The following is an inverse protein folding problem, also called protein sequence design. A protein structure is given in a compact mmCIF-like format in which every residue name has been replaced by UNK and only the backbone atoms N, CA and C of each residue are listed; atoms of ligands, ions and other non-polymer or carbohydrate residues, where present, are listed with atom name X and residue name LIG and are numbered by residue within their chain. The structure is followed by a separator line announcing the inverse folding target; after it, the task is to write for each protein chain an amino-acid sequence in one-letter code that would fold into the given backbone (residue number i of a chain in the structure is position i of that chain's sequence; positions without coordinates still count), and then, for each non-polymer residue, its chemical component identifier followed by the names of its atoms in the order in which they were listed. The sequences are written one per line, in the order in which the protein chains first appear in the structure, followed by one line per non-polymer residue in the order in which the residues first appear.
data_IF_156345830909
#
_entry.id   IF_156345830909
#
_cell.length_a   1.000
_cell.length_b   1.000
_cell.length_c   1.000
_cell.angle_alpha   90.00
_cell.angle_beta   90.00
_cell.angle_gamma   90.00
#
_symmetry.space_group_name_H-M   'P 1'
#
loop_
_entity.id
_entity.type
_entity.pdbx_description
1 polymer ?
#
# COMPACT_ATOMS: atom_id res chain seq x y z
N UNK A 1 -20.63 -44.89 43.82
CA UNK A 1 -21.64 -45.38 42.72
C UNK A 1 -21.45 -43.56 41.85
N UNK A 2 -20.79 -44.43 40.70
CA UNK A 2 -20.24 -45.64 39.75
C UNK A 2 -21.30 -44.83 38.27
N UNK A 3 -20.28 -44.85 37.26
CA UNK A 3 -20.97 -44.49 35.94
C UNK A 3 -20.40 -43.69 35.35
N UNK A 4 -19.53 -43.17 34.69
CA UNK A 4 -18.86 -43.97 33.18
C UNK A 4 -19.45 -43.55 32.21
N UNK A 5 -18.55 -43.01 30.99
CA UNK A 5 -18.44 -42.83 29.99
C UNK A 5 -19.38 -42.37 28.71
N UNK A 6 -19.33 -41.61 28.11
CA UNK A 6 -19.08 -41.88 26.37
C UNK A 6 -18.16 -40.80 26.09
N UNK A 7 -16.93 -41.52 25.11
CA UNK A 7 -16.21 -40.76 23.98
C UNK A 7 -16.81 -40.74 22.43
N UNK A 8 -16.94 -40.09 21.49
CA UNK A 8 -16.46 -40.27 20.11
C UNK A 8 -15.36 -39.13 19.77
N UNK A 9 -14.94 -40.56 19.03
CA UNK A 9 -13.64 -40.39 18.25
C UNK A 9 -13.94 -40.39 16.77
N UNK A 10 -13.02 -39.79 15.79
CA UNK A 10 -12.83 -39.73 14.27
C UNK A 10 -14.06 -38.90 13.56
N UNK A 11 -13.27 -38.50 12.57
CA UNK A 11 -11.62 -38.98 11.58
C UNK A 11 -11.55 -37.75 10.68
N UNK A 12 -9.75 -38.27 10.64
CA UNK A 12 -9.11 -37.24 9.63
C UNK A 12 -9.60 -37.14 8.18
N UNK A 13 -9.29 -36.59 7.33
CA UNK A 13 -8.48 -36.08 5.96
C UNK A 13 -7.78 -35.24 5.86
N UNK A 14 -6.33 -36.47 6.24
CA UNK A 14 -4.92 -35.35 5.65
C UNK A 14 -4.57 -36.12 4.15
N UNK A 15 -5.01 -34.53 3.28
CA UNK A 15 -4.56 -34.52 1.76
C UNK A 15 -3.16 -34.33 1.84
N UNK A 16 -2.05 -35.20 1.93
CA UNK A 16 -0.73 -35.47 1.78
C UNK A 16 -1.02 -35.84 0.06
N UNK A 17 -0.55 -35.16 -0.67
CA UNK A 17 0.05 -35.09 -2.17
C UNK A 17 1.32 -35.15 -2.24
N UNK A 18 2.51 -36.54 -2.19
CA UNK A 18 3.45 -36.14 -2.24
C UNK A 18 3.87 -36.43 -4.25
N UNK A 19 4.61 -35.95 -4.48
CA UNK A 19 5.32 -36.34 -5.35
C UNK A 19 6.72 -35.89 -5.60
N UNK A 20 7.40 -36.91 -5.26
CA UNK A 20 9.06 -37.22 -5.29
C UNK A 20 8.88 -38.28 -6.24
N UNK A 21 9.82 -37.39 -7.32
CA UNK A 21 10.48 -37.97 -8.15
C UNK A 21 11.24 -36.86 -9.30
N UNK A 22 12.19 -36.73 -9.24
CA UNK A 22 13.34 -36.14 -10.28
C UNK A 22 14.69 -35.61 -9.57
N UNK A 23 15.60 -36.61 -9.64
CA UNK A 23 17.03 -36.08 -9.02
C UNK A 23 17.52 -36.12 -11.01
N UNK A 24 17.79 -35.04 -11.25
CA UNK A 24 18.01 -35.02 -12.65
C UNK A 24 18.29 -33.15 -12.96
N UNK A 25 19.70 -32.66 -13.12
CA UNK A 25 20.29 -31.85 -14.11
C UNK A 25 19.20 -30.27 -14.25
N UNK A 26 20.49 -29.64 -14.47
CA UNK A 26 20.09 -28.58 -14.93
C UNK A 26 19.14 -27.23 -14.27
N UNK A 27 20.27 -26.63 -13.48
CA UNK A 27 19.60 -25.34 -12.32
C UNK A 27 19.56 -24.43 -12.99
N UNK A 28 18.24 -23.99 -13.96
CA UNK A 28 18.02 -22.67 -14.37
C UNK A 28 17.34 -22.02 -13.16
N UNK A 29 18.17 -21.08 -12.79
CA UNK A 29 18.03 -19.96 -11.51
C UNK A 29 16.74 -18.87 -12.45
N UNK A 30 15.35 -19.87 -12.03
CA UNK A 30 14.24 -19.06 -11.90
C UNK A 30 13.64 -18.60 -11.07
N UNK A 31 14.13 -17.08 -10.27
CA UNK A 31 13.31 -16.80 -9.28
C UNK A 31 11.52 -16.92 -9.16
N UNK A 32 11.61 -17.86 -7.85
CA UNK A 32 10.33 -18.14 -7.74
C UNK A 32 9.32 -16.44 -7.43
N UNK A 33 8.52 -16.40 -8.36
CA UNK A 33 7.82 -14.99 -7.71
C UNK A 33 7.37 -15.62 -6.19
N UNK A 34 7.28 -14.60 -5.58
CA UNK A 34 6.71 -14.60 -4.25
C UNK A 34 5.41 -14.47 -4.26
N UNK A 35 4.54 -15.42 -3.80
CA UNK A 35 3.20 -15.57 -3.42
C UNK A 35 2.30 -13.99 -3.60
N UNK A 36 1.15 -14.61 -4.04
CA UNK A 36 0.19 -13.01 -4.54
C UNK A 36 0.10 -12.44 -2.67
N UNK A 37 -0.37 -11.70 -2.38
CA UNK A 37 -0.71 -11.17 -0.74
C UNK A 37 -1.79 -11.97 -0.62
N UNK A 38 -1.92 -12.63 0.69
CA UNK A 38 -3.14 -14.09 1.05
C UNK A 38 -4.46 -13.25 0.88
N UNK A 39 -5.46 -13.60 0.08
CA UNK A 39 -6.82 -13.33 0.25
C UNK A 39 -7.05 -13.52 1.41
N UNK A 40 -6.52 -14.73 2.37
CA UNK A 40 -7.62 -15.68 3.26
C UNK A 40 -7.13 -14.90 4.47
N UNK A 41 -6.39 -13.86 4.49
CA UNK A 41 -6.72 -13.04 5.91
C UNK A 41 -8.44 -12.35 5.76
N UNK A 42 -8.52 -12.46 6.77
CA UNK A 42 -10.43 -12.62 7.01
C UNK A 42 -10.63 -10.95 6.54
N UNK A 43 -11.78 -11.50 5.82
CA UNK A 43 -12.29 -10.04 4.87
C UNK A 43 -13.02 -9.32 6.10
N UNK A 44 -12.61 -8.39 6.68
CA UNK A 44 -13.44 -7.65 6.97
C UNK A 44 -14.28 -7.30 6.29
N UNK A 45 -15.45 -7.39 7.13
CA UNK A 45 -17.05 -6.33 5.99
C UNK A 45 -16.50 -5.17 5.85
N UNK A 46 -17.55 -5.36 4.20
CA UNK A 46 -16.96 -3.45 3.68
C UNK A 46 -16.00 -3.67 2.56
N UNK A 47 -15.32 -4.87 2.38
CA UNK A 47 -13.91 -4.79 1.26
C UNK A 47 -14.70 -4.68 0.07
N UNK A 48 -13.65 -4.28 -1.01
CA UNK A 48 -14.01 -4.24 -2.08
C UNK A 48 -12.68 -4.46 -2.88
N UNK A 49 -12.89 -5.27 -3.94
CA UNK A 49 -11.65 -5.54 -5.16
C UNK A 49 -11.89 -4.77 -5.41
N UNK A 50 -10.19 -4.00 -5.48
CA UNK A 50 -9.80 -2.97 -6.83
C UNK A 50 -9.83 -3.44 -7.91
N UNK A 51 -10.41 -2.56 -8.88
CA UNK A 51 -10.22 -2.62 -10.44
C UNK A 51 -9.05 -1.59 -10.90
N UNK A 52 -7.97 -2.48 -12.07
CA UNK A 52 -6.83 -0.80 -12.04
C UNK A 52 -8.16 -0.20 -13.34
N UNK A 53 -8.07 1.07 -13.38
CA UNK A 53 -8.58 1.75 -14.79
C UNK A 53 -7.64 1.81 -16.10
N UNK A 54 -8.75 1.68 -17.03
CA UNK A 54 -8.12 0.72 -18.29
C UNK A 54 -7.24 1.91 -19.01
N UNK A 55 -7.65 2.98 -18.70
CA UNK A 55 -8.05 4.39 -19.31
C UNK A 55 -6.25 5.61 -18.78
N UNK A 56 -5.99 4.88 -18.01
CA UNK A 56 -4.74 5.77 -16.68
C UNK A 56 -3.68 4.16 -17.00
N UNK A 57 -2.37 5.14 -17.36
CA UNK A 57 -0.89 4.27 -17.08
C UNK A 57 -0.32 4.16 -15.62
N UNK A 58 0.46 3.14 -15.43
CA UNK A 58 1.29 2.47 -14.19
C UNK A 58 2.39 2.71 -14.53
N UNK A 59 3.32 3.46 -13.98
CA UNK A 59 4.85 4.13 -14.48
C UNK A 59 5.39 3.38 -13.22
N UNK A 60 6.58 2.23 -13.53
CA UNK A 60 7.22 2.00 -12.36
C UNK A 60 8.03 3.07 -11.58
N UNK A 61 7.85 2.84 -10.32
CA UNK A 61 8.99 3.67 -9.67
C UNK A 61 10.43 3.07 -9.48
N UNK A 62 11.47 3.91 -9.21
CA UNK A 62 12.28 3.46 -8.43
C UNK A 62 12.59 2.25 -7.19
N UNK A 63 13.06 1.21 -7.62
CA UNK A 63 13.34 0.20 -6.02
C UNK A 63 13.92 0.92 -5.20
N UNK A 64 13.37 0.79 -3.93
CA UNK A 64 14.20 0.90 -2.45
C UNK A 64 15.27 -0.23 -2.43
N UNK A 65 16.00 -0.18 -1.77
CA UNK A 65 17.14 -0.17 -0.94
C UNK A 65 17.28 -0.17 0.27
N UNK A 66 16.31 -1.36 1.27
CA UNK A 66 16.12 -0.84 2.76
C UNK A 66 16.59 -2.10 3.18
N UNK A 67 16.71 -2.10 4.54
CA UNK A 67 17.87 -2.81 5.76
C UNK A 67 17.05 -3.13 6.85
N UNK A 68 16.71 -3.91 7.74
CA UNK A 68 17.03 -3.64 8.61
C UNK A 68 17.99 -4.43 9.81
N UNK A 69 18.50 -3.28 10.28
CA UNK A 69 19.65 -3.32 10.97
C UNK A 69 19.85 -5.01 11.95
N UNK A 70 18.43 -4.83 12.50
CA UNK A 70 18.05 -6.06 13.66
C UNK A 70 16.77 -6.60 13.91
N UNK A 71 16.57 -7.30 13.76
CA UNK A 71 15.11 -8.11 14.02
C UNK A 71 14.70 -7.56 15.33
N UNK A 72 15.23 -7.34 16.32
CA UNK A 72 15.27 -6.73 17.59
C UNK A 72 14.91 -4.97 17.54
N UNK A 73 15.13 -4.58 16.58
CA UNK A 73 15.42 -3.11 16.61
C UNK A 73 14.12 -2.84 15.29
N UNK A 74 12.86 -3.13 15.22
CA UNK A 74 11.95 -2.89 14.06
C UNK A 74 11.34 -2.15 12.94
N UNK A 75 12.67 -0.58 13.29
CA UNK A 75 12.76 0.15 12.62
C UNK A 75 14.00 0.25 11.66
N UNK A 76 13.64 0.54 9.88
CA UNK A 76 14.87 0.86 9.15
C UNK A 76 15.06 2.15 9.34
N UNK A 77 16.27 2.19 9.25
CA UNK A 77 17.28 3.75 9.78
C UNK A 77 16.51 4.80 9.14
N UNK A 78 16.33 6.14 9.67
CA UNK A 78 15.79 7.03 9.03
C UNK A 78 17.33 7.34 7.39
N UNK A 79 18.12 6.93 7.76
CA UNK A 79 18.97 7.83 6.91
C UNK A 79 18.74 7.06 5.25
N UNK A 80 18.27 5.44 5.32
CA UNK A 80 17.89 5.13 4.38
C UNK A 80 16.32 5.28 3.84
N UNK A 81 15.40 6.41 4.20
CA UNK A 81 14.30 6.40 4.18
C UNK A 81 14.27 7.26 2.95
N UNK A 82 13.49 6.75 1.79
CA UNK A 82 12.80 7.50 0.67
C UNK A 82 12.45 9.08 1.53
N UNK A 83 13.09 10.21 0.43
CA UNK A 83 12.14 11.54 0.28
C UNK A 83 10.65 11.58 0.14
N UNK A 84 10.03 12.39 0.27
CA UNK A 84 8.47 12.28 0.30
C UNK A 84 8.29 12.41 -0.96
N UNK A 85 9.16 13.73 -2.09
CA UNK A 85 9.38 14.37 -3.33
C UNK A 85 9.81 13.55 -4.04
N UNK A 86 10.45 12.03 -3.89
CA UNK A 86 10.65 10.93 -4.95
C UNK A 86 9.80 9.99 -5.02
N UNK A 87 9.22 9.61 -4.18
CA UNK A 87 8.04 8.87 -4.11
C UNK A 87 7.45 8.93 -5.16
N UNK A 88 6.63 9.70 -5.92
CA UNK A 88 5.75 10.03 -7.39
C UNK A 88 6.83 11.28 -8.08
N UNK A 89 6.83 10.77 -9.47
CA UNK A 89 7.04 11.49 -10.33
C UNK A 89 6.19 12.29 -11.05
N UNK A 90 6.21 13.99 -11.70
CA UNK A 90 5.84 14.47 -12.66
C UNK A 90 4.99 13.34 -14.06
N UNK A 91 6.06 12.55 -14.55
CA UNK A 91 5.69 11.10 -15.21
C UNK A 91 4.11 10.42 -14.62
N UNK A 92 4.85 9.83 -13.86
CA UNK A 92 3.80 9.33 -12.90
C UNK A 92 2.12 9.69 -12.28
N UNK A 93 2.29 11.13 -12.20
CA UNK A 93 1.59 12.12 -11.70
C UNK A 93 0.46 12.16 -12.85
N UNK A 94 0.88 12.23 -14.09
CA UNK A 94 0.72 12.82 -15.68
C UNK A 94 0.09 11.54 -16.00
N UNK A 95 0.86 10.12 -16.05
CA UNK A 95 -0.43 9.12 -16.51
C UNK A 95 -1.37 8.29 -15.48
N UNK A 96 -1.04 9.06 -14.47
CA UNK A 96 -2.74 8.85 -13.54
C UNK A 96 -3.29 10.09 -13.64
N UNK A 97 -3.25 11.59 -13.64
CA UNK A 97 -4.09 12.38 -13.91
C UNK A 97 -3.88 12.63 -15.67
N UNK A 98 -4.78 12.02 -16.01
CA UNK A 98 -4.31 12.35 -17.99
C UNK A 98 -4.90 13.82 -18.46
N UNK A 99 -5.69 14.51 -17.17
CA UNK A 99 -5.74 15.42 -17.66
C UNK A 99 -5.29 17.06 -17.35
N UNK A 100 -4.04 16.73 -16.25
CA UNK A 100 -3.04 17.44 -15.63
C UNK A 100 -2.23 18.13 -16.90
N UNK A 101 -2.61 19.50 -17.39
CA UNK A 101 -1.64 20.53 -18.16
C UNK A 101 -0.28 21.05 -17.51
N UNK A 102 -0.20 20.54 -16.42
CA UNK A 102 1.14 20.73 -15.97
C UNK A 102 1.09 19.86 -14.24
N UNK A 103 1.99 19.57 -13.98
CA UNK A 103 2.57 19.20 -12.62
C UNK A 103 3.43 19.49 -12.09
N UNK A 104 3.63 20.52 -11.05
CA UNK A 104 4.73 20.58 -10.47
C UNK A 104 4.97 20.71 -8.77
N UNK A 105 6.35 20.44 -8.35
CA UNK A 105 6.58 19.65 -6.66
C UNK A 105 6.92 21.46 -6.10
N UNK A 106 5.54 21.22 -5.50
CA UNK A 106 5.11 22.77 -4.67
C UNK A 106 5.98 23.38 -3.87
N UNK A 107 5.48 22.30 -2.14
CA UNK A 107 6.47 22.57 -0.84
C UNK A 107 6.46 21.11 -0.39
N UNK A 108 7.40 21.54 0.28
CA UNK A 108 8.38 19.83 1.47
C UNK A 108 8.25 20.12 2.66
N UNK A 109 7.99 19.44 3.60
CA UNK A 109 7.63 19.81 5.33
C UNK A 109 9.24 18.81 5.35
N UNK A 110 10.16 19.08 5.97
CA UNK A 110 10.71 18.38 6.78
C UNK A 110 10.44 17.38 7.76
N UNK A 111 10.36 16.13 8.06
CA UNK A 111 10.32 15.51 9.43
C UNK A 111 11.24 16.30 10.58
N UNK A 112 11.01 16.20 11.53
CA UNK A 112 11.90 16.07 12.64
C UNK A 112 12.54 14.63 12.80
N UNK A 113 13.98 14.51 12.54
CA UNK A 113 14.48 13.21 12.81
C UNK A 113 14.32 12.64 13.96
N UNK A 114 13.60 11.34 14.04
CA UNK A 114 13.46 10.74 14.98
C UNK A 114 12.69 9.36 14.21
N UNK A 115 12.09 7.85 15.43
CA UNK A 115 12.22 6.87 15.32
C UNK A 115 11.08 6.72 14.13
N UNK A 116 9.86 7.83 13.65
CA UNK A 116 8.89 7.90 12.88
C UNK A 116 9.13 9.20 12.16
N UNK A 117 10.01 10.03 12.03
CA UNK A 117 10.38 11.03 10.93
C UNK A 117 11.66 11.30 10.46
N UNK A 118 11.42 11.11 9.50
CA UNK A 118 13.34 11.64 8.88
C UNK A 118 13.28 13.04 8.51
N UNK A 119 14.69 13.68 8.56
CA UNK A 119 14.74 14.53 8.13
C UNK A 119 14.54 14.78 6.80
N UNK A 120 14.62 13.94 5.88
CA UNK A 120 14.53 14.16 4.40
C UNK A 120 12.83 14.31 4.23
N UNK A 121 12.58 15.60 3.83
CA UNK A 121 10.71 15.36 3.48
C UNK A 121 9.90 14.65 3.91
N UNK A 122 9.44 14.80 4.73
CA UNK A 122 8.40 13.75 5.56
C UNK A 122 7.21 13.74 4.99
N UNK A 123 6.95 14.98 4.19
CA UNK A 123 5.80 15.55 3.44
C UNK A 123 5.54 15.84 2.42
N UNK A 124 5.38 16.06 0.82
CA UNK A 124 5.50 16.93 -0.07
C UNK A 124 4.40 17.07 -0.67
N UNK A 125 4.07 18.17 -1.26
CA UNK A 125 2.67 18.56 -2.23
C UNK A 125 3.39 19.13 -3.44
N UNK A 126 2.42 18.17 -4.28
CA UNK A 126 2.38 18.27 -5.60
C UNK A 126 1.35 19.84 -6.05
N UNK A 127 1.29 20.62 -6.88
CA UNK A 127 0.78 20.98 -7.30
C UNK A 127 -0.02 20.50 -8.99
N UNK A 128 -1.40 20.45 -9.21
CA UNK A 128 -1.80 19.79 -10.56
C UNK A 128 -2.86 21.16 -11.05
N UNK A 129 -2.27 21.18 -12.49
CA UNK A 129 -3.17 22.31 -13.26
C UNK A 129 -3.95 21.32 -14.28
N UNK A 130 -5.44 21.83 -14.14
CA UNK A 130 -6.19 20.38 -14.80
C UNK A 130 -6.80 21.70 -16.05
N UNK A 131 -6.77 20.58 -17.43
CA UNK A 131 -7.09 21.21 -18.76
C UNK A 131 -8.45 21.64 -18.11
N UNK A 132 -9.12 22.96 -18.87
CA UNK A 132 -10.35 23.93 -18.12
C UNK A 132 -10.11 24.37 -17.04
N UNK A 133 -9.85 24.44 -15.99
CA UNK A 133 -9.63 24.29 -14.89
C UNK A 133 -10.59 25.50 -14.51
N UNK A 134 -11.12 25.89 -13.45
CA UNK A 134 -11.90 27.12 -13.00
C UNK A 134 -11.38 28.10 -12.08
N UNK A 135 -9.49 27.91 -12.24
CA UNK A 135 -8.82 28.63 -11.32
C UNK A 135 -8.97 27.84 -9.77
N UNK A 136 -9.21 26.88 -9.40
CA UNK A 136 -8.93 26.41 -7.96
C UNK A 136 -7.36 25.46 -8.39
N UNK A 137 -6.42 25.59 -7.07
CA UNK A 137 -5.80 24.91 -7.05
C UNK A 137 -5.65 23.35 -6.29
N UNK A 138 -5.73 22.39 -7.22
CA UNK A 138 -5.59 20.65 -7.21
C UNK A 138 -4.01 20.35 -6.68
N UNK A 139 -3.88 19.34 -5.57
CA UNK A 139 -2.96 19.49 -5.12
C UNK A 139 -3.06 18.26 -4.31
N UNK A 140 -1.84 17.03 -4.34
CA UNK A 140 -1.97 16.11 -4.06
C UNK A 140 -0.79 15.80 -2.71
N UNK A 141 -1.16 15.75 -1.30
CA UNK A 141 0.17 15.84 -0.58
C UNK A 141 0.10 14.48 -0.33
N UNK A 142 1.41 13.96 -0.68
CA UNK A 142 2.23 12.72 -0.16
C UNK A 142 3.26 12.07 0.53
N UNK A 143 2.68 11.42 1.83
CA UNK A 143 3.58 11.62 3.06
C UNK A 143 3.71 10.33 3.47
N UNK A 144 5.47 10.17 3.90
CA UNK A 144 5.75 8.93 4.33
C UNK A 144 5.60 9.10 5.96
N UNK A 145 5.00 8.38 6.33
CA UNK A 145 4.16 7.84 7.42
C UNK A 145 5.04 7.32 8.42
N UNK A 146 5.62 5.91 8.08
CA UNK A 146 6.44 4.97 8.40
C UNK A 146 7.18 3.91 7.58
N UNK A 147 8.21 3.57 7.91
CA UNK A 147 9.00 2.43 7.10
C UNK A 147 9.52 1.59 8.35
N UNK A 148 9.21 0.18 8.45
CA UNK A 148 10.37 -0.40 9.17
C UNK A 148 9.79 -2.12 8.76
N UNK A 149 9.58 -2.63 9.94
CA UNK A 149 9.48 -4.32 9.71
C UNK A 149 8.16 -4.45 9.72
N UNK A 150 7.56 -5.53 8.27
CA UNK A 150 6.67 -5.99 7.91
C UNK A 150 6.42 -6.57 9.48
N UNK A 151 5.69 -6.61 10.76
CA UNK A 151 4.88 -7.99 11.27
C UNK A 151 3.86 -7.63 11.67
N UNK A 152 3.22 -9.16 12.27
CA UNK A 152 1.77 -8.68 12.62
C UNK A 152 1.84 -8.60 13.85
N UNK A 153 1.02 -8.02 14.74
CA UNK A 153 0.84 -7.72 15.97
C UNK A 153 1.97 -6.40 16.33
N UNK A 154 3.37 -6.31 15.59
CA UNK A 154 4.16 -5.49 16.19
C UNK A 154 4.56 -4.59 14.84
N UNK A 155 5.11 -3.61 14.77
CA UNK A 155 5.80 -2.45 13.18
C UNK A 155 5.25 -2.31 12.82
N UNK A 156 5.04 -1.78 11.40
CA UNK A 156 4.60 -0.87 10.42
C UNK A 156 2.68 -1.66 10.08
N UNK A 157 2.95 -2.79 10.00
CA UNK A 157 1.72 -3.24 9.55
C UNK A 157 0.90 -3.38 10.79
N UNK A 158 1.09 -3.66 11.93
CA UNK A 158 0.01 -3.20 13.11
C UNK A 158 0.02 -1.58 13.31
N UNK A 159 0.31 -0.87 13.14
CA UNK A 159 0.62 0.58 13.02
C UNK A 159 -0.41 0.99 12.32
N UNK A 160 -0.58 0.19 11.03
CA UNK A 160 -1.04 1.37 10.08
C UNK A 160 -3.03 0.63 9.97
N UNK A 161 -2.58 -0.47 10.65
CA UNK A 161 -3.80 -1.69 10.44
C UNK A 161 -4.71 -1.16 12.03
N UNK A 162 -3.86 -0.40 12.66
CA UNK A 162 -4.45 0.51 14.16
C UNK A 162 -5.32 1.86 13.97
N UNK A 163 -4.55 2.12 12.91
CA UNK A 163 -5.06 3.60 12.26
C UNK A 163 -6.10 3.45 11.33
N UNK A 164 -6.03 2.91 10.59
CA UNK A 164 -6.90 2.33 9.45
C UNK A 164 -8.21 1.67 10.53
N UNK A 165 -8.05 0.85 11.32
CA UNK A 165 -9.29 0.82 12.07
C UNK A 165 -10.26 1.77 12.71
N UNK A 166 -9.37 2.61 13.72
CA UNK A 166 -9.96 3.64 14.38
C UNK A 166 -10.18 5.05 13.51
N UNK A 167 -9.78 4.68 11.88
CA UNK A 167 -10.35 5.93 10.81
C UNK A 167 -12.02 5.67 10.72
N UNK A 168 -12.28 4.10 10.65
CA UNK A 168 -13.49 3.26 10.15
C UNK A 168 -14.30 3.28 11.21
N UNK A 169 -13.83 3.48 12.64
CA UNK A 169 -14.89 3.61 13.74
C UNK A 169 -16.45 4.10 13.20
N UNK A 170 -17.47 3.73 13.30
CA UNK A 170 -18.87 4.56 13.36
C UNK A 170 -19.37 4.71 11.73
N UNK A 171 -18.35 4.22 10.73
CA UNK A 171 -18.61 4.85 9.62
C UNK A 171 -19.28 4.21 8.15
N UNK A 172 -19.93 4.45 7.90
CA UNK A 172 -20.76 2.77 6.54
C UNK A 172 -20.66 3.85 5.24
N UNK A 173 -20.24 2.85 4.32
CA UNK A 173 -20.69 3.43 2.79
C UNK A 173 -19.82 4.60 1.85
N UNK A 174 -19.13 5.31 2.97
CA UNK A 174 -18.03 6.18 1.90
C UNK A 174 -16.42 6.25 1.92
N UNK A 175 -16.10 4.76 2.47
CA UNK A 175 -14.95 4.39 2.95
C UNK A 175 -14.99 3.09 1.68
N UNK A 176 -14.02 2.80 0.56
CA UNK A 176 -13.28 1.94 0.26
C UNK A 176 -12.11 1.50 0.71
N UNK A 177 -12.39 -0.01 1.49
CA UNK A 177 -11.39 -0.81 1.62
C UNK A 177 -10.54 -1.48 0.48
N UNK A 178 -9.89 -1.37 0.00
CA UNK A 178 -9.47 -2.42 -0.55
C UNK A 178 -9.20 -3.91 -0.06
N UNK A 179 -9.46 -5.15 -0.98
CA UNK A 179 -9.18 -5.98 -0.27
C UNK A 179 -7.73 -5.78 -0.43
N UNK A 180 -6.69 -6.79 0.25
CA UNK A 180 -5.24 -7.19 0.59
C UNK A 180 -4.71 -7.21 -0.74
N UNK A 181 -3.55 -7.07 -0.84
CA UNK A 181 -3.35 -7.72 -2.48
C UNK A 181 -3.48 -5.90 -3.71
N UNK A 182 -4.86 -5.32 -3.27
CA UNK A 182 -5.15 -4.26 -4.61
C UNK A 182 -4.27 -3.70 -4.76
N UNK A 183 -3.83 -3.35 -6.41
CA UNK A 183 -2.86 -2.95 -6.65
C UNK A 183 -1.69 -2.97 -6.77
N UNK A 184 -1.19 -3.97 -6.08
CA UNK A 184 0.08 -5.33 -5.73
C UNK A 184 0.86 -4.43 -4.13
N UNK A 185 -0.04 -3.64 -3.70
CA UNK A 185 -0.13 -3.16 -2.41
C UNK A 185 -0.55 -3.86 -1.15
N UNK A 186 0.10 -4.13 -0.13
CA UNK A 186 -0.30 -5.10 0.49
C UNK A 186 -1.43 -4.60 1.55
N UNK A 187 -1.51 -3.33 1.77
CA UNK A 187 -3.22 -2.78 1.58
C UNK A 187 -3.21 -1.30 1.53
N UNK A 188 -4.35 -1.25 1.21
CA UNK A 188 -5.02 0.30 0.88
C UNK A 188 -6.20 0.69 0.88
N UNK A 189 -6.69 1.90 1.37
CA UNK A 189 -8.01 2.46 1.44
C UNK A 189 -8.28 3.76 0.93
N UNK A 190 -9.26 4.50 0.70
CA UNK A 190 -9.83 5.45 0.02
C UNK A 190 -11.21 5.79 1.08
N UNK A 191 -10.60 7.29 1.62
CA UNK A 191 -11.94 7.94 2.41
C UNK A 191 -12.53 9.40 1.81
N UNK A 192 -13.90 9.45 2.12
CA UNK A 192 -14.46 10.59 1.83
C UNK A 192 -14.11 11.83 1.55
N UNK A 193 -12.76 12.62 2.62
CA UNK A 193 -12.46 13.14 2.84
C UNK A 193 -11.37 13.47 2.21
N UNK A 194 -11.49 12.45 1.14
CA UNK A 194 -9.73 12.58 0.07
C UNK A 194 -8.56 12.03 0.41
N UNK A 195 -8.63 11.51 2.30
CA UNK A 195 -7.50 11.24 2.57
C UNK A 195 -7.82 9.82 2.00
N UNK A 196 -6.34 9.06 1.76
CA UNK A 196 -6.29 7.51 1.51
C UNK A 196 -4.73 7.09 2.10
N UNK A 197 -5.04 5.93 1.89
CA UNK A 197 -3.32 5.19 2.50
C UNK A 197 -2.55 4.20 2.00
N UNK A 198 -1.72 3.91 1.87
CA UNK A 198 -0.94 2.87 1.00
C UNK A 198 -0.31 2.46 1.69
N UNK A 199 -0.07 0.83 2.24
CA UNK A 199 0.83 -0.17 3.21
C UNK A 199 1.34 -0.80 1.76
N UNK A 200 2.75 -0.55 1.54
CA UNK A 200 3.69 -1.70 0.22
C UNK A 200 4.43 -2.16 1.53
N UNK A 201 5.05 -3.27 0.94
CA UNK A 201 5.84 -4.31 1.89
C UNK A 201 6.51 -5.15 0.79
N UNK A 202 7.28 -5.61 1.08
CA UNK A 202 8.32 -6.60 0.52
C UNK A 202 8.43 -8.23 1.21
N UNK A 203 7.59 -8.25 2.19
CA UNK A 203 7.07 -9.55 3.45
C UNK A 203 8.36 -9.13 4.69
N UNK A 204 9.49 -8.28 4.70
CA UNK A 204 10.38 -8.46 6.17
C UNK A 204 10.06 -6.67 6.17
N UNK A 205 9.74 -6.13 5.39
CA UNK A 205 9.84 -4.51 5.57
C UNK A 205 8.22 -4.02 4.66
N UNK A 206 8.04 -2.91 5.20
CA UNK A 206 6.58 -2.50 4.91
C UNK A 206 6.66 -0.91 5.17
N UNK A 207 6.44 -0.18 4.36
CA UNK A 207 6.32 0.87 4.18
C UNK A 207 4.64 1.82 4.76
N UNK A 208 4.42 2.86 5.37
CA UNK A 208 2.93 3.29 5.67
C UNK A 208 2.98 4.61 4.48
N UNK A 209 2.64 4.93 3.40
CA UNK A 209 2.27 6.31 2.43
C UNK A 209 0.81 6.99 2.61
N UNK A 210 0.51 7.94 2.86
CA UNK A 210 -0.85 8.58 2.83
C UNK A 210 -0.86 9.11 2.05
N UNK A 211 -1.71 9.73 1.04
CA UNK A 211 -2.01 10.22 -0.55
C UNK A 211 -3.35 11.15 0.19
N UNK A 212 -3.25 12.17 0.23
CA UNK A 212 -4.31 13.52 0.54
C UNK A 212 -4.34 14.09 -0.88
N UNK A 213 -5.69 14.40 -1.47
CA UNK A 213 -6.12 14.70 -2.53
C UNK A 213 -6.83 15.94 -1.98
N UNK A 214 -6.85 17.58 -2.70
CA UNK A 214 -6.89 18.89 -2.34
C UNK A 214 -7.81 19.49 -3.60
N UNK A 215 -8.42 19.91 -3.57
CA UNK A 215 -8.95 20.70 -4.97
C UNK A 215 -9.63 20.46 -6.39
N UNK A 216 -9.10 19.08 -6.86
CA UNK A 216 -9.71 18.22 -7.67
C UNK A 216 -11.72 18.39 -8.22
N UNK A 217 -12.06 19.73 -7.97
CA UNK A 217 -13.64 19.77 -8.09
C UNK A 217 -14.05 19.98 -9.49
N UNK A 218 -12.75 20.24 -10.21
CA UNK A 218 -12.95 20.37 -11.69
C UNK A 218 -13.17 18.78 -12.21
N UNK A 219 -12.67 17.93 -11.99
CA UNK A 219 -12.88 16.37 -11.86
C UNK A 219 -14.04 16.32 -12.32
N UNK A 220 -14.58 15.56 -13.79
CA UNK A 220 -15.83 14.87 -13.54
C UNK A 220 -15.96 13.70 -12.38
N UNK A 221 -17.10 13.39 -11.76
CA UNK A 221 -17.43 13.20 -10.95
C UNK A 221 -16.48 12.55 -9.88
N UNK A 222 -15.89 13.83 -9.24
CA UNK A 222 -14.27 13.94 -8.59
C UNK A 222 -13.87 13.11 -7.38
N UNK A 223 -14.61 12.11 -6.85
CA UNK A 223 -14.71 11.44 -5.82
C UNK A 223 -14.81 9.92 -6.59
N UNK A 224 -15.42 9.81 -7.71
CA UNK A 224 -15.09 8.38 -8.63
C UNK A 224 -14.02 8.60 -9.25
N UNK A 225 -13.36 9.29 -9.70
CA UNK A 225 -12.40 9.69 -10.67
C UNK A 225 -10.99 9.45 -9.96
N UNK A 226 -11.48 10.74 -8.45
CA UNK A 226 -9.66 10.24 -7.48
C UNK A 226 -9.86 8.71 -7.45
N UNK A 227 -11.05 7.99 -6.74
CA UNK A 227 -11.13 6.50 -5.79
C UNK A 227 -10.95 5.44 -6.75
N UNK A 228 -11.35 5.51 -8.00
CA UNK A 228 -10.95 4.21 -8.87
C UNK A 228 -10.38 4.80 -10.29
N UNK A 229 -10.46 6.11 -10.57
CA UNK A 229 -9.06 6.11 -11.70
C UNK A 229 -8.18 6.42 -10.98
N UNK A 230 -7.59 7.80 -10.14
CA UNK A 230 -6.55 7.78 -10.03
C UNK A 230 -5.49 7.48 -9.11
N UNK A 231 -6.38 7.00 -7.48
CA UNK A 231 -5.48 6.74 -6.47
C UNK A 231 -5.48 4.77 -6.67
N UNK A 232 -5.71 4.01 -7.32
CA UNK A 232 -5.37 2.56 -8.01
C UNK A 232 -4.22 2.48 -8.86
N UNK A 233 -3.89 3.70 -9.77
CA UNK A 233 -2.78 3.88 -10.42
C UNK A 233 -1.48 3.82 -9.18
N UNK A 234 -1.70 5.36 -8.31
CA UNK A 234 -0.59 5.49 -7.65
C UNK A 234 -0.47 4.96 -6.59
N UNK A 235 -1.48 3.78 -6.25
CA UNK A 235 -1.45 2.69 -5.49
C UNK A 235 0.00 2.10 -6.21
N UNK A 236 -0.12 1.70 -7.22
CA UNK A 236 0.20 0.51 -7.81
C UNK A 236 1.71 1.04 -8.11
N UNK A 237 1.99 2.35 -8.47
CA UNK A 237 3.27 3.12 -8.58
C UNK A 237 3.86 3.42 -7.42
N UNK A 238 3.70 2.91 -5.90
CA UNK A 238 3.94 3.30 -4.78
C UNK A 238 4.39 1.30 -4.32
N UNK A 239 3.38 0.78 -5.00
CA UNK A 239 4.15 -0.42 -4.69
C UNK A 239 5.09 -1.20 -5.62
N UNK A 240 5.41 -0.86 -6.21
CA UNK A 240 6.40 -0.91 -7.36
C UNK A 240 8.01 -0.46 -6.20
N UNK A 241 7.81 0.25 -5.54
CA UNK A 241 9.07 0.54 -4.30
C UNK A 241 9.74 -0.38 -3.80
N UNK A 242 8.21 -1.11 -3.24
CA UNK A 242 8.90 -1.69 -2.27
C UNK A 242 8.36 -3.25 -2.97
N UNK A 243 8.63 -4.11 -3.79
CA UNK A 243 8.24 -5.27 -4.58
C UNK A 243 8.08 -6.50 -3.43
N UNK A 244 6.93 -7.04 -3.19
CA UNK A 244 7.22 -8.17 -2.96
C UNK A 244 8.26 -9.38 -3.35
N UNK A 245 9.44 -9.94 -1.94
CA UNK A 245 10.14 -10.66 -2.07
C UNK A 245 10.13 -12.17 -1.56
N UNK A 246 9.05 -11.89 -0.33
CA UNK A 246 8.68 -12.58 1.13
C UNK A 246 7.27 -12.94 1.17
N UNK A 247 7.05 -14.67 1.61
CA UNK A 247 5.63 -14.62 1.82
C UNK A 247 5.05 -14.52 3.31
#
# INVERSE_FOLDING_TARGET
MGMARAASVAASVVVAAGLLAGCGGSGSSGTKLPPAWSADAPTQDGLVKGTMPSDRKVVDGQQWSLTLTDKTNANVPTSQWPSADTLLTEEQLKAAVPEATAVTLADCVKGVSGPNHTSKNASCTWSLSLKGGSGYSNSLIVTVVAIGADQTGSGVTSAWTSVRDKNFEGKSGTERYFTQGSFGAKGSYYLDNNQSSVLISDGNIAAWIDLTFKGFNDLPDTRNTLMNGIFPVLAKDLASHLPRKYA
#
